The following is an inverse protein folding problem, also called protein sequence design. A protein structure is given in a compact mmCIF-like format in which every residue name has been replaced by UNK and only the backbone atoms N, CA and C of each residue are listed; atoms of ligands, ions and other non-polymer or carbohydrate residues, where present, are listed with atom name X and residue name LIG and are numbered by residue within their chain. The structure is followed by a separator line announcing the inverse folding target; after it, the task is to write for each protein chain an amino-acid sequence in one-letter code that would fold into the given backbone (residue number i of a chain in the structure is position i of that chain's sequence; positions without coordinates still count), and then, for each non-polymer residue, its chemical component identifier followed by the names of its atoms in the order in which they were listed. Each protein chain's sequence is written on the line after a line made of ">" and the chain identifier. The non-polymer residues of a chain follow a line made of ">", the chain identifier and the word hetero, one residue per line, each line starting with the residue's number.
data_IF_482475047315
#
_entry.id   IF_482475047315
#
_cell.length_a   1.000
_cell.length_b   1.000
_cell.length_c   1.000
_cell.angle_alpha   90.00
_cell.angle_beta   90.00
_cell.angle_gamma   90.00
#
_symmetry.space_group_name_H-M   'P 1'
#
loop_
_entity.id
_entity.type
_entity.pdbx_description
1 polymer ?
#
# COMPACT_ATOMS: atom_id res chain seq x y z
N UNK A 1 -76.04 -4.89 -17.41
CA UNK A 1 -74.64 -4.76 -16.82
C UNK A 1 -74.54 -3.70 -15.88
N UNK A 2 -74.50 -3.88 -14.55
CA UNK A 2 -74.61 -3.01 -13.99
C UNK A 2 -72.98 -2.80 -13.27
N UNK A 3 -73.08 -1.14 -13.39
CA UNK A 3 -71.69 -0.85 -12.59
C UNK A 3 -71.45 -0.86 -11.35
N UNK A 4 -70.21 -1.45 -10.71
CA UNK A 4 -69.79 -1.94 -9.69
C UNK A 4 -70.02 -0.19 -8.83
N UNK A 5 -70.56 -0.39 -7.77
CA UNK A 5 -70.66 0.85 -6.75
C UNK A 5 -69.93 1.51 -6.27
N UNK A 6 -68.40 1.18 -6.67
CA UNK A 6 -66.90 1.57 -5.75
C UNK A 6 -66.91 3.04 -6.41
N UNK A 7 -67.30 3.20 -7.64
CA UNK A 7 -67.37 4.64 -8.25
C UNK A 7 -68.14 5.94 -8.20
N UNK A 8 -69.33 5.30 -6.96
CA UNK A 8 -70.05 6.61 -6.94
C UNK A 8 -69.78 7.14 -5.85
N UNK A 9 -68.77 6.93 -5.15
CA UNK A 9 -68.39 7.96 -3.48
C UNK A 9 -67.23 8.59 -3.90
N UNK A 10 -67.01 9.63 -4.93
CA UNK A 10 -66.02 10.45 -5.20
C UNK A 10 -66.90 11.68 -6.04
N UNK A 11 -67.52 11.74 -6.17
CA UNK A 11 -68.73 12.96 -6.96
C UNK A 11 -68.98 13.53 -6.16
N UNK A 12 -68.80 14.29 -5.22
CA UNK A 12 -69.04 15.47 -4.54
C UNK A 12 -70.18 16.25 -5.33
N UNK A 13 -71.79 16.37 -5.17
CA UNK A 13 -72.17 17.50 -5.69
C UNK A 13 -71.96 18.37 -6.30
N UNK A 14 -71.71 18.64 -7.52
CA UNK A 14 -71.35 19.85 -8.04
C UNK A 14 -71.72 21.38 -7.36
N UNK A 15 -70.92 22.12 -6.85
CA UNK A 15 -71.49 23.42 -5.90
C UNK A 15 -72.29 24.10 -7.04
N UNK A 16 -73.58 24.42 -6.39
CA UNK A 16 -75.05 25.16 -6.85
C UNK A 16 -74.24 26.50 -8.05
N UNK A 17 -73.80 26.89 -7.68
CA UNK A 17 -72.86 28.16 -8.29
C UNK A 17 -71.81 27.30 -9.76
N UNK A 18 -71.39 26.19 -9.67
CA UNK A 18 -71.05 25.55 -11.23
C UNK A 18 -71.47 25.26 -11.79
N UNK A 19 -73.05 24.40 -11.03
CA UNK A 19 -74.23 24.01 -12.03
C UNK A 19 -74.98 25.19 -12.93
N UNK A 20 -75.30 25.95 -11.72
CA UNK A 20 -75.93 27.23 -12.65
C UNK A 20 -74.82 27.79 -13.84
N UNK A 21 -73.95 28.05 -13.56
CA UNK A 21 -72.67 28.38 -14.84
C UNK A 21 -72.53 27.64 -16.08
N UNK A 22 -72.88 26.07 -15.80
CA UNK A 22 -73.10 25.40 -16.63
C UNK A 22 -74.08 24.79 -17.85
N UNK A 23 -75.19 25.37 -16.74
CA UNK A 23 -76.54 25.34 -17.59
C UNK A 23 -76.86 26.31 -18.12
N UNK A 24 -76.03 27.74 -18.39
CA UNK A 24 -76.35 29.10 -18.90
C UNK A 24 -76.02 28.67 -20.42
N UNK A 25 -76.87 29.63 -21.31
CA UNK A 25 -76.28 29.18 -22.66
C UNK A 25 -74.75 29.48 -23.01
N UNK A 26 -74.24 28.31 -23.59
CA UNK A 26 -72.68 28.30 -23.86
C UNK A 26 -72.27 29.38 -25.57
N UNK A 27 -72.46 30.56 -24.99
CA UNK A 27 -72.52 31.63 -26.17
C UNK A 27 -70.91 32.19 -26.15
N UNK A 28 -70.23 31.83 -25.45
CA UNK A 28 -68.63 32.26 -25.67
C UNK A 28 -67.95 31.37 -26.68
N UNK A 29 -67.28 32.28 -27.56
CA UNK A 29 -66.38 31.47 -28.84
C UNK A 29 -64.89 31.76 -28.43
N UNK A 30 -63.94 31.19 -28.44
CA UNK A 30 -63.02 31.30 -28.00
C UNK A 30 -62.01 30.55 -29.82
N UNK A 31 -61.41 31.00 -29.62
CA UNK A 31 -60.50 30.54 -31.08
C UNK A 31 -59.13 30.04 -30.47
N UNK A 32 -58.75 28.51 -31.14
CA UNK A 32 -57.67 28.13 -30.36
C UNK A 32 -56.69 27.35 -32.27
N UNK A 33 -56.27 27.03 -32.04
CA UNK A 33 -54.64 27.22 -32.90
C UNK A 33 -55.36 26.48 -34.28
N UNK A 34 -56.16 25.53 -34.18
CA UNK A 34 -57.03 24.98 -35.65
C UNK A 34 -59.19 24.47 -34.96
N UNK A 35 -59.32 24.94 -34.05
CA UNK A 35 -60.52 24.54 -33.97
C UNK A 35 -61.62 26.09 -33.13
N UNK A 36 -62.60 26.01 -32.99
CA UNK A 36 -62.84 27.17 -32.15
C UNK A 36 -64.00 25.85 -31.17
N UNK A 37 -63.73 26.61 -29.54
CA UNK A 37 -64.27 26.35 -28.51
C UNK A 37 -65.70 27.03 -28.50
N UNK A 38 -66.17 26.08 -27.88
CA UNK A 38 -67.66 26.92 -27.63
C UNK A 38 -68.20 26.50 -26.36
N UNK A 39 -68.02 27.10 -25.44
CA UNK A 39 -68.54 26.87 -24.18
C UNK A 39 -68.40 27.95 -22.80
N UNK A 40 -68.23 27.23 -21.22
CA UNK A 40 -68.16 28.54 -20.27
C UNK A 40 -66.95 28.38 -19.81
N UNK A 41 -66.40 29.26 -19.06
CA UNK A 41 -65.41 29.15 -18.54
C UNK A 41 -65.60 29.18 -16.84
N UNK A 42 -65.23 28.20 -16.02
CA UNK A 42 -65.69 28.31 -14.35
C UNK A 42 -64.47 28.90 -13.79
N UNK A 43 -63.87 29.32 -14.43
CA UNK A 43 -62.39 30.56 -13.71
C UNK A 43 -63.16 32.10 -14.04
N UNK A 44 -62.90 32.35 -12.73
CA UNK A 44 -63.28 33.87 -12.91
C UNK A 44 -62.11 35.14 -13.69
N UNK A 45 -63.22 35.96 -14.25
CA UNK A 45 -62.48 36.79 -15.37
C UNK A 45 -61.73 36.44 -16.57
N UNK A 46 -61.94 34.98 -16.94
CA UNK A 46 -61.03 34.76 -18.29
C UNK A 46 -61.81 33.29 -19.17
N UNK A 47 -62.72 34.07 -19.84
CA UNK A 47 -63.31 33.31 -20.54
C UNK A 47 -62.75 32.22 -21.47
N UNK A 48 -61.29 32.53 -22.26
CA UNK A 48 -61.00 32.07 -23.54
C UNK A 48 -59.91 31.41 -22.01
N UNK A 49 -59.54 30.02 -22.50
CA UNK A 49 -58.42 29.29 -21.94
C UNK A 49 -56.90 29.88 -21.97
N UNK A 50 -56.73 29.95 -23.84
CA UNK A 50 -55.83 31.20 -23.77
C UNK A 50 -55.20 32.13 -23.60
N UNK A 51 -56.22 32.94 -23.29
CA UNK A 51 -55.59 34.45 -22.41
C UNK A 51 -55.12 34.50 -21.58
N UNK A 52 -55.08 33.55 -20.81
CA UNK A 52 -54.08 33.53 -19.34
C UNK A 52 -53.34 31.74 -18.96
N UNK A 53 -54.10 30.67 -19.43
CA UNK A 53 -53.05 29.55 -19.57
C UNK A 53 -52.45 29.42 -21.12
N UNK A 54 -51.21 28.99 -20.87
CA UNK A 54 -50.24 28.48 -21.79
C UNK A 54 -50.85 27.02 -22.24
N UNK A 55 -50.09 26.90 -23.37
CA UNK A 55 -50.62 25.26 -24.20
C UNK A 55 -50.08 24.13 -23.08
N UNK A 56 -48.93 24.12 -22.37
CA UNK A 56 -48.78 22.97 -21.16
C UNK A 56 -48.87 23.21 -19.82
N UNK A 57 -49.96 24.12 -19.39
CA UNK A 57 -50.51 24.66 -17.92
C UNK A 57 -52.15 24.28 -18.16
N UNK A 58 -52.34 23.74 -19.30
CA UNK A 58 -53.81 22.78 -19.79
C UNK A 58 -54.06 21.39 -20.14
N UNK A 59 -54.94 20.54 -19.31
CA UNK A 59 -54.88 19.20 -20.07
C UNK A 59 -56.39 19.26 -20.47
N UNK A 60 -56.35 18.08 -21.45
CA UNK A 60 -57.44 18.16 -21.96
C UNK A 60 -57.80 17.08 -22.36
N UNK A 61 -59.17 16.36 -21.49
CA UNK A 61 -59.91 15.49 -21.53
C UNK A 61 -60.99 15.26 -22.65
N UNK A 62 -61.44 14.30 -23.01
CA UNK A 62 -62.19 13.89 -24.09
C UNK A 62 -63.73 12.91 -23.45
N UNK A 63 -64.34 13.48 -22.84
CA UNK A 63 -65.09 12.78 -22.36
C UNK A 63 -65.88 10.69 -23.00
N UNK A 64 -65.60 9.76 -22.87
CA UNK A 64 -65.94 8.72 -23.86
C UNK A 64 -67.62 8.88 -23.84
N UNK A 65 -68.64 8.61 -24.72
CA UNK A 65 -69.52 8.72 -25.12
C UNK A 65 -70.15 6.86 -24.85
N UNK A 66 -71.39 7.16 -23.93
CA UNK A 66 -71.49 5.90 -24.03
C UNK A 66 -72.29 5.15 -24.93
N UNK A 67 -72.96 6.24 -25.94
CA UNK A 67 -73.52 5.88 -27.14
C UNK A 67 -73.20 6.50 -28.94
N UNK A 68 -72.29 6.13 -28.74
CA UNK A 68 -71.40 7.03 -30.33
C UNK A 68 -72.02 7.32 -31.48
N UNK A 69 -73.17 6.10 -31.85
CA UNK A 69 -73.97 6.31 -32.96
C UNK A 69 -75.23 6.81 -32.83
N UNK A 70 -75.51 7.60 -32.17
CA UNK A 70 -76.87 8.17 -31.71
C UNK A 70 -76.42 10.06 -31.49
N UNK A 71 -74.75 9.81 -30.99
CA UNK A 71 -74.13 11.01 -30.59
C UNK A 71 -73.73 12.03 -31.98
N UNK A 72 -73.34 11.28 -32.86
CA UNK A 72 -72.16 11.30 -33.92
C UNK A 72 -73.97 11.66 -34.88
N UNK A 73 -75.17 11.38 -34.95
CA UNK A 73 -76.10 11.76 -35.85
C UNK A 73 -76.50 13.11 -35.33
N UNK A 74 -76.72 13.47 -34.31
CA UNK A 74 -77.17 14.69 -33.72
C UNK A 74 -76.18 15.82 -33.50
N UNK A 75 -74.90 15.59 -33.71
CA UNK A 75 -74.22 17.29 -32.51
C UNK A 75 -73.34 16.33 -33.33
N UNK A 76 -72.54 17.66 -34.49
CA UNK A 76 -71.21 18.15 -35.00
C UNK A 76 -70.25 18.33 -34.39
N UNK A 77 -70.00 18.22 -33.25
CA UNK A 77 -69.20 18.83 -31.84
C UNK A 77 -68.92 17.75 -30.85
N UNK A 78 -67.60 17.73 -30.61
CA UNK A 78 -67.17 17.63 -29.47
C UNK A 78 -66.97 17.88 -28.54
N UNK A 79 -67.04 17.31 -27.05
CA UNK A 79 -66.92 17.59 -26.38
C UNK A 79 -65.28 17.42 -25.11
N UNK A 80 -65.38 18.66 -24.53
CA UNK A 80 -63.54 18.76 -24.29
C UNK A 80 -63.84 19.33 -22.40
N UNK A 81 -63.36 18.78 -21.80
CA UNK A 81 -63.12 19.57 -20.39
C UNK A 81 -61.55 19.74 -20.35
N UNK A 82 -61.40 21.16 -19.95
CA UNK A 82 -59.69 21.92 -19.80
C UNK A 82 -59.62 22.42 -18.32
N UNK A 83 -59.16 21.49 -18.08
CA UNK A 83 -58.01 21.66 -16.52
C UNK A 83 -56.94 22.32 -16.59
N UNK A 84 -57.29 23.54 -15.52
CA UNK A 84 -55.49 23.92 -15.09
C UNK A 84 -54.72 22.79 -14.23
N UNK A 85 -53.72 23.07 -14.79
CA UNK A 85 -52.63 21.96 -14.04
C UNK A 85 -51.78 22.89 -13.83
N UNK A 86 -51.71 23.99 -13.33
CA UNK A 86 -50.27 24.65 -13.25
C UNK A 86 -49.71 24.55 -11.21
N UNK A 87 -50.39 24.04 -11.20
CA UNK A 87 -50.30 23.98 -9.12
C UNK A 87 -49.15 22.28 -9.22
N UNK A 88 -50.37 21.77 -10.16
CA UNK A 88 -49.07 20.16 -10.70
C UNK A 88 -47.54 20.25 -10.69
N UNK A 89 -47.81 21.10 -12.11
CA UNK A 89 -46.79 20.98 -12.70
C UNK A 89 -45.29 21.83 -12.02
N UNK A 90 -46.07 23.13 -11.01
CA UNK A 90 -45.23 24.12 -10.01
C UNK A 90 -44.78 22.56 -9.27
N UNK A 91 -45.29 22.08 -8.44
CA UNK A 91 -44.64 20.67 -7.73
C UNK A 91 -43.81 19.77 -8.23
N UNK A 92 -44.38 19.25 -9.63
CA UNK A 92 -43.55 18.40 -10.82
C UNK A 92 -42.06 18.93 -10.87
N UNK A 93 -42.19 20.37 -10.90
CA UNK A 93 -40.76 20.76 -11.55
C UNK A 93 -40.16 20.70 -10.38
N UNK A 94 -40.36 21.31 -9.19
CA UNK A 94 -39.96 21.62 -7.61
C UNK A 94 -39.33 20.26 -7.28
N UNK A 95 -39.93 19.12 -7.21
CA UNK A 95 -39.79 17.92 -7.05
C UNK A 95 -38.22 17.76 -7.63
N UNK A 96 -38.32 18.12 -8.97
CA UNK A 96 -37.21 17.45 -10.06
C UNK A 96 -36.34 18.34 -9.64
N UNK A 97 -36.29 19.43 -9.67
CA UNK A 97 -34.85 20.48 -9.19
C UNK A 97 -34.74 19.83 -7.86
N UNK A 98 -35.29 19.77 -6.82
CA UNK A 98 -34.59 19.36 -5.83
C UNK A 98 -34.18 17.94 -5.81
N UNK A 99 -34.76 16.65 -6.57
CA UNK A 99 -33.80 15.59 -6.83
C UNK A 99 -32.44 15.41 -7.17
N UNK A 100 -32.78 16.33 -8.47
CA UNK A 100 -31.69 16.55 -9.04
C UNK A 100 -30.00 17.26 -8.31
N UNK A 101 -30.24 18.20 -7.56
CA UNK A 101 -29.18 18.37 -6.58
C UNK A 101 -28.63 17.72 -5.49
N UNK A 102 -29.66 16.92 -5.12
CA UNK A 102 -29.81 15.65 -3.78
C UNK A 102 -28.71 14.60 -4.59
N UNK A 103 -29.18 14.31 -6.02
CA UNK A 103 -27.99 13.25 -6.97
C UNK A 103 -26.97 13.95 -6.87
N UNK A 104 -26.84 15.04 -7.69
CA UNK A 104 -25.37 16.06 -7.60
C UNK A 104 -24.57 15.77 -6.44
N UNK A 105 -25.37 16.28 -5.45
CA UNK A 105 -24.85 16.28 -4.25
C UNK A 105 -24.00 14.88 -3.49
N UNK A 106 -24.99 14.39 -3.67
CA UNK A 106 -24.37 13.14 -3.53
C UNK A 106 -23.33 12.05 -3.86
N UNK A 107 -23.31 12.51 -5.73
CA UNK A 107 -21.98 12.25 -6.18
C UNK A 107 -20.64 12.81 -6.21
N UNK A 108 -20.99 14.37 -5.62
CA UNK A 108 -20.12 14.80 -5.65
C UNK A 108 -19.28 14.73 -3.96
N UNK A 109 -20.16 14.43 -3.15
CA UNK A 109 -19.96 13.72 -1.81
C UNK A 109 -19.43 12.54 -1.29
N UNK A 110 -19.65 11.39 -2.19
CA UNK A 110 -19.01 10.26 -2.73
C UNK A 110 -17.43 10.24 -3.49
N UNK A 111 -17.52 11.30 -4.77
CA UNK A 111 -16.34 11.39 -5.60
C UNK A 111 -15.23 11.36 -4.36
N UNK A 112 -15.50 12.85 -3.19
CA UNK A 112 -14.56 13.42 -2.49
C UNK A 112 -14.21 12.19 -1.01
N UNK A 113 -14.92 11.47 -0.61
CA UNK A 113 -15.24 10.33 0.24
C UNK A 113 -14.15 9.43 -0.39
N UNK A 114 -14.37 8.99 -1.66
CA UNK A 114 -13.76 7.76 -2.52
C UNK A 114 -12.24 8.21 -3.05
N UNK A 115 -11.85 9.57 -2.97
CA UNK A 115 -10.54 9.73 -3.60
C UNK A 115 -9.70 10.28 -2.09
N UNK A 116 -10.24 10.57 -1.27
CA UNK A 116 -9.22 10.86 0.21
C UNK A 116 -9.19 9.49 0.73
N UNK A 117 -10.22 8.06 0.27
CA UNK A 117 -10.06 7.09 0.94
C UNK A 117 -9.00 6.28 0.38
N UNK A 118 -8.90 6.38 -1.30
CA UNK A 118 -7.83 6.16 -2.22
C UNK A 118 -6.50 5.96 -1.97
N UNK A 119 -6.43 7.71 -1.74
CA UNK A 119 -5.51 8.37 -1.41
C UNK A 119 -4.42 7.34 0.03
N UNK A 120 -5.44 7.54 1.02
CA UNK A 120 -4.76 7.04 2.20
C UNK A 120 -4.79 5.34 2.83
N UNK A 121 -5.24 4.88 1.60
CA UNK A 121 -5.44 3.42 1.83
C UNK A 121 -4.25 2.77 0.65
N UNK A 122 -4.32 3.33 -0.60
CA UNK A 122 -3.43 2.81 -1.38
C UNK A 122 -2.32 3.62 -1.96
N UNK A 123 -2.44 4.57 -1.80
CA UNK A 123 -1.53 5.62 -2.88
C UNK A 123 -0.22 6.28 -1.83
N UNK A 124 -0.49 6.64 -0.66
CA UNK A 124 0.67 6.83 -0.16
C UNK A 124 1.18 5.43 0.87
N UNK A 125 1.21 3.86 0.91
CA UNK A 125 1.75 2.82 0.90
C UNK A 125 2.30 2.36 -0.45
N UNK A 126 1.81 2.60 -1.23
CA UNK A 126 2.40 2.30 -2.87
C UNK A 126 3.54 3.42 -2.29
N UNK A 127 3.85 4.50 -2.39
CA UNK A 127 4.81 5.64 -2.03
C UNK A 127 5.75 4.93 -1.21
N UNK A 128 5.62 5.05 -0.45
CA UNK A 128 6.34 5.13 0.98
C UNK A 128 7.03 3.64 0.09
N UNK A 129 6.33 2.50 -0.15
CA UNK A 129 7.38 1.03 -0.72
C UNK A 129 8.27 1.65 -1.82
N UNK A 130 7.66 2.36 -2.84
CA UNK A 130 8.44 2.81 -4.14
C UNK A 130 9.93 3.88 -3.86
N UNK A 131 9.54 4.48 -2.31
CA UNK A 131 10.93 4.96 -2.27
C UNK A 131 11.71 4.05 -1.04
N UNK A 132 11.24 3.52 -0.14
CA UNK A 132 12.29 1.98 0.16
C UNK A 132 12.78 1.48 -0.81
N UNK A 133 12.43 1.33 -1.78
CA UNK A 133 13.29 0.42 -2.86
C UNK A 133 14.01 1.51 -3.15
N UNK A 134 13.83 2.43 -3.70
CA UNK A 134 14.93 3.10 -4.20
C UNK A 134 15.89 3.85 -3.22
N UNK A 135 15.59 3.69 -1.93
CA UNK A 135 16.84 3.53 -0.68
C UNK A 135 17.54 2.33 -0.89
N UNK A 136 16.44 0.97 -1.06
CA UNK A 136 17.72 -0.06 -0.62
C UNK A 136 18.52 -0.58 -2.15
N UNK A 137 18.05 0.45 -3.29
CA UNK A 137 18.48 0.60 -4.28
C UNK A 137 19.79 1.17 -4.50
N UNK A 138 19.95 2.27 -3.99
CA UNK A 138 21.18 3.45 -3.46
C UNK A 138 22.18 3.06 -2.56
N UNK A 139 21.42 2.52 -1.22
CA UNK A 139 22.57 1.65 -0.46
C UNK A 139 21.62 1.13 0.50
N UNK A 140 21.89 -0.69 0.42
CA UNK A 140 21.31 -1.63 0.45
C UNK A 140 21.76 -1.79 2.46
N UNK A 141 23.33 -1.07 2.20
CA UNK A 141 23.32 -1.15 4.12
C UNK A 141 23.04 -0.74 4.73
N UNK A 142 22.16 0.37 4.59
CA UNK A 142 21.47 1.18 5.10
C UNK A 142 20.44 0.89 5.90
N UNK A 143 19.65 -0.16 5.36
CA UNK A 143 18.39 -1.08 5.38
C UNK A 143 18.97 -2.28 7.09
N UNK A 144 20.48 -2.26 6.68
CA UNK A 144 21.01 -3.54 7.94
C UNK A 144 20.81 -2.72 9.01
N UNK A 145 21.43 -1.63 9.42
CA UNK A 145 21.17 -0.42 10.32
C UNK A 145 19.73 0.01 10.46
N UNK A 146 18.94 -0.24 9.90
CA UNK A 146 17.39 -0.36 10.33
C UNK A 146 16.95 -1.29 11.02
N UNK A 147 17.63 -2.47 10.56
CA UNK A 147 17.28 -3.98 11.20
C UNK A 147 17.87 -3.84 12.71
N UNK A 148 18.42 -3.12 13.04
CA UNK A 148 18.78 -3.19 14.42
C UNK A 148 17.92 -2.01 15.34
N UNK A 149 16.72 -1.20 14.10
CA UNK A 149 15.95 -0.65 15.23
C UNK A 149 15.77 0.47 14.18
N UNK A 150 14.05 0.32 13.90
CA UNK A 150 13.03 0.71 14.93
C UNK A 150 12.35 -0.44 15.07
N UNK A 151 11.46 -0.11 16.33
CA UNK A 151 10.24 -1.52 16.53
C UNK A 151 9.58 -2.04 15.35
N UNK A 152 8.30 -2.28 15.19
CA UNK A 152 7.68 -2.75 14.42
C UNK A 152 6.45 -1.58 14.48
N UNK A 153 6.40 -0.74 13.64
CA UNK A 153 5.36 0.65 13.62
C UNK A 153 3.91 -0.53 14.32
N UNK A 154 3.94 -0.06 15.70
CA UNK A 154 2.65 -0.44 16.55
C UNK A 154 2.11 0.92 15.98
N UNK A 155 1.01 0.41 15.02
CA UNK A 155 -0.44 1.57 15.31
C UNK A 155 -0.82 2.54 16.51
N UNK A 156 -0.11 3.05 16.97
CA UNK A 156 -0.47 4.01 18.46
C UNK A 156 -1.58 4.13 18.24
N UNK A 157 -2.56 4.48 16.93
CA UNK A 157 -4.28 4.35 16.85
C UNK A 157 -5.12 3.45 16.86
N UNK A 158 -5.72 2.71 18.06
CA UNK A 158 -6.83 2.09 18.14
C UNK A 158 -8.00 3.04 17.47
N UNK A 159 -7.74 2.81 16.51
CA UNK A 159 -9.09 3.34 14.96
C UNK A 159 -10.06 1.68 14.61
N UNK A 160 -10.74 1.65 14.92
CA UNK A 160 -11.55 0.41 13.90
C UNK A 160 -11.60 1.11 12.50
N UNK A 161 -10.70 0.75 12.12
CA UNK A 161 -10.47 0.98 10.48
C UNK A 161 -10.17 -0.30 9.81
N UNK A 162 -10.88 -0.73 8.75
CA UNK A 162 -11.01 -2.10 8.39
C UNK A 162 -9.96 -2.65 7.87
N UNK A 163 -9.63 -3.58 9.04
CA UNK A 163 -8.14 -4.24 8.82
C UNK A 163 -7.61 -5.35 7.90
N UNK A 164 -8.02 -5.60 6.63
CA UNK A 164 -7.98 -6.16 5.93
C UNK A 164 -6.69 -5.64 4.69
N UNK A 165 -7.40 -5.00 4.10
CA UNK A 165 -6.22 -4.19 3.12
C UNK A 165 -5.49 -3.24 3.18
N UNK A 166 -4.96 -2.77 4.90
CA UNK A 166 -4.27 -1.93 5.22
C UNK A 166 -2.85 -3.47 5.52
N UNK A 167 -3.17 -4.60 6.14
CA UNK A 167 -2.48 -5.91 6.25
C UNK A 167 -1.71 -6.04 5.71
N UNK A 168 -2.50 -6.04 4.26
CA UNK A 168 -1.58 -6.93 2.89
C UNK A 168 -0.67 -5.96 2.75
N UNK A 169 -1.10 -4.44 2.40
CA UNK A 169 0.07 -3.43 2.06
C UNK A 169 1.09 -3.33 2.93
N UNK A 170 0.89 -3.07 4.47
CA UNK A 170 1.90 -3.04 5.38
C UNK A 170 2.99 -4.51 5.60
N UNK A 171 2.25 -5.33 5.60
CA UNK A 171 3.28 -7.27 5.15
C UNK A 171 3.69 -7.15 3.38
N UNK A 172 3.60 -6.48 2.65
CA UNK A 172 4.59 -6.70 1.44
C UNK A 172 5.90 -5.26 1.59
N UNK A 173 5.27 -4.13 2.35
CA UNK A 173 6.42 -3.25 3.07
C UNK A 173 7.66 -3.70 3.73
N UNK A 174 6.50 -4.57 4.93
CA UNK A 174 7.73 -5.41 5.93
C UNK A 174 8.57 -6.54 5.05
N UNK A 175 7.91 -7.07 4.22
CA UNK A 175 8.38 -8.16 3.36
C UNK A 175 9.93 -7.42 2.68
N UNK A 176 9.57 -6.74 2.23
CA UNK A 176 10.56 -5.80 1.07
C UNK A 176 11.53 -5.40 2.22
N UNK A 177 11.48 -5.35 3.22
CA UNK A 177 12.52 -4.48 4.33
C UNK A 177 13.06 -5.71 4.74
N UNK A 178 12.39 -6.59 5.21
CA UNK A 178 13.49 -8.00 5.42
C UNK A 178 14.17 -8.85 4.41
N UNK A 179 13.61 -8.71 2.80
CA UNK A 179 14.32 -8.83 1.88
C UNK A 179 15.83 -8.58 1.98
N UNK A 180 15.54 -6.76 1.36
CA UNK A 180 16.69 -6.09 2.09
C UNK A 180 17.89 -6.33 3.06
N UNK A 181 17.02 -6.23 4.51
CA UNK A 181 18.14 -6.69 5.19
C UNK A 181 18.95 -7.96 4.94
N UNK A 182 18.36 -9.39 4.71
CA UNK A 182 18.65 -10.19 4.10
C UNK A 182 19.52 -10.27 2.80
N UNK A 183 19.59 -9.20 1.79
CA UNK A 183 20.20 -8.78 1.12
C UNK A 183 21.73 -8.32 1.67
N UNK A 184 20.98 -7.30 2.16
CA UNK A 184 22.39 -6.87 2.87
C UNK A 184 23.41 -7.58 3.53
N UNK A 185 23.00 -8.54 4.70
CA UNK A 185 23.98 -9.45 5.28
C UNK A 185 24.07 -10.66 4.48
N UNK A 186 23.73 -10.65 3.26
CA UNK A 186 24.17 -11.98 2.54
C UNK A 186 25.13 -11.69 1.27
N UNK A 187 25.29 -9.94 0.98
CA UNK A 187 26.13 -9.39 0.22
C UNK A 187 27.08 -8.60 1.06
N UNK A 188 27.43 -8.77 1.99
CA UNK A 188 28.58 -7.82 3.01
C UNK A 188 28.25 -6.71 2.70
N UNK A 189 29.49 -5.78 2.66
CA UNK A 189 29.97 -4.69 2.90
C UNK A 189 30.30 -4.42 1.25
N UNK A 190 30.75 -5.40 0.62
CA UNK A 190 31.39 -5.46 -0.22
C UNK A 190 30.80 -5.77 -1.25
N UNK A 191 30.08 -7.03 -1.51
CA UNK A 191 28.81 -6.79 -2.41
C UNK A 191 27.95 -5.98 -2.49
N UNK A 192 27.74 -4.99 -1.48
CA UNK A 192 26.81 -4.52 -1.32
C UNK A 192 26.95 -3.55 -2.51
N UNK A 193 28.50 -2.32 -2.80
CA UNK A 193 28.71 -1.80 -3.64
C UNK A 193 28.21 -2.64 -5.47
N UNK A 194 28.70 -3.87 -5.38
CA UNK A 194 28.56 -4.53 -6.90
C UNK A 194 26.81 -4.89 -7.18
N UNK A 195 25.72 -4.87 -5.93
CA UNK A 195 24.57 -5.52 -6.31
C UNK A 195 23.65 -3.33 -6.46
N UNK A 196 24.36 -2.20 -5.56
CA UNK A 196 23.98 -1.12 -5.83
C UNK A 196 24.06 -1.18 -7.69
N UNK A 197 25.82 -0.69 -8.00
CA UNK A 197 26.04 -0.61 -9.30
C UNK A 197 25.07 -1.04 -10.31
N UNK A 198 24.74 -2.76 -10.21
CA UNK A 198 23.85 -3.42 -11.03
C UNK A 198 22.65 -3.10 -10.98
N UNK A 199 21.89 -2.14 -9.81
CA UNK A 199 21.06 -2.19 -9.60
C UNK A 199 20.25 -0.44 -10.50
N UNK A 200 21.09 0.29 -10.38
CA UNK A 200 21.62 1.42 -10.42
C UNK A 200 21.59 1.58 -12.33
N UNK A 201 21.98 0.77 -12.86
CA UNK A 201 21.96 1.06 -14.66
C UNK A 201 20.55 0.33 -15.09
N UNK A 202 20.20 0.84 -15.71
CA UNK A 202 18.84 0.46 -16.57
C UNK A 202 18.84 -0.22 -18.18
N UNK A 203 20.20 -1.36 -17.63
CA UNK A 203 20.74 -2.14 -18.66
C UNK A 203 19.62 -3.41 -17.78
N UNK A 204 19.21 -4.11 -18.62
CA UNK A 204 18.80 -5.76 -17.98
C UNK A 204 19.81 -6.44 -17.99
N UNK A 205 21.05 -5.99 -17.88
CA UNK A 205 22.41 -7.04 -17.99
C UNK A 205 22.84 -6.60 -16.64
N UNK A 206 23.41 -8.21 -16.02
CA UNK A 206 23.77 -7.83 -14.35
C UNK A 206 25.38 -8.03 -15.01
N UNK A 207 26.29 -7.23 -14.57
CA UNK A 207 27.56 -7.15 -14.69
C UNK A 207 27.75 -7.52 -13.17
N UNK A 208 28.23 -9.01 -13.54
CA UNK A 208 28.25 -9.97 -12.52
C UNK A 208 30.37 -9.39 -12.46
N UNK A 209 31.02 -9.06 -12.83
CA UNK A 209 32.40 -9.06 -12.82
C UNK A 209 33.20 -7.31 -12.82
N UNK A 210 33.19 -6.73 -11.44
CA UNK A 210 33.61 -5.46 -11.37
C UNK A 210 35.41 -5.95 -11.56
N UNK A 211 36.40 -4.67 -11.97
CA UNK A 211 37.87 -4.97 -11.30
C UNK A 211 38.03 -4.67 -10.34
N UNK A 212 38.86 -5.85 -9.38
CA UNK A 212 39.71 -5.89 -8.31
C UNK A 212 40.24 -4.70 -8.03
N UNK A 213 39.88 -3.80 -6.84
CA UNK A 213 40.90 -2.71 -6.17
C UNK A 213 42.23 -3.20 -5.48
N UNK A 214 42.95 -2.67 -6.12
CA UNK A 214 44.56 -2.82 -4.65
C UNK A 214 44.80 -2.28 -3.35
N UNK A 215 44.27 -3.02 -2.32
CA UNK A 215 44.25 -2.39 -0.96
C UNK A 215 45.43 -2.71 0.02
N UNK A 216 45.88 -1.89 0.52
CA UNK A 216 46.94 -1.93 1.30
C UNK A 216 46.48 -2.09 3.03
N UNK A 217 46.84 -3.33 3.13
CA UNK A 217 46.23 -3.43 4.52
C UNK A 217 46.61 -4.23 5.46
N UNK A 218 46.38 -4.23 6.71
CA UNK A 218 47.12 -5.52 7.61
C UNK A 218 46.12 -6.96 7.71
N UNK A 219 46.98 -8.15 7.09
CA UNK A 219 46.12 -9.19 7.25
C UNK A 219 46.48 -10.03 8.32
N UNK A 220 45.49 -10.49 9.39
CA UNK A 220 45.53 -11.56 10.36
C UNK A 220 44.64 -12.97 10.08
N UNK A 221 45.33 -13.89 10.56
CA UNK A 221 45.25 -15.16 10.18
C UNK A 221 44.98 -15.75 11.50
N UNK A 222 43.60 -15.93 11.82
CA UNK A 222 43.34 -16.46 13.03
C UNK A 222 42.77 -18.09 13.00
N UNK A 223 43.47 -19.23 13.79
CA UNK A 223 42.98 -20.40 13.34
C UNK A 223 42.78 -21.11 15.08
N UNK A 224 41.67 -22.11 15.28
CA UNK A 224 41.30 -22.72 15.98
C UNK A 224 42.10 -24.26 16.13
N UNK A 225 43.26 -24.21 17.52
CA UNK A 225 44.03 -24.99 17.92
C UNK A 225 42.97 -26.47 18.10
N UNK A 226 43.95 -26.96 17.86
CA UNK A 226 42.84 -29.00 17.75
C UNK A 226 42.23 -29.03 16.89
N UNK A 227 41.61 -28.17 16.34
CA UNK A 227 40.34 -28.28 15.09
C UNK A 227 40.23 -29.59 14.76
N UNK A 228 40.80 -30.52 14.31
CA UNK A 228 40.87 -31.97 14.05
C UNK A 228 40.25 -33.28 14.64
N UNK A 229 40.88 -32.93 16.06
CA UNK A 229 40.20 -33.61 17.50
C UNK A 229 38.53 -33.25 17.58
N UNK A 230 38.92 -31.97 17.60
CA UNK A 230 37.27 -31.49 18.20
C UNK A 230 36.15 -31.18 17.12
N UNK A 231 36.82 -31.54 15.42
CA UNK A 231 35.57 -32.07 14.57
C UNK A 231 35.08 -33.61 14.94
N UNK A 232 36.23 -34.14 15.04
CA UNK A 232 36.00 -35.65 15.54
C UNK A 232 35.05 -35.96 16.38
N UNK A 233 35.27 -35.29 17.50
CA UNK A 233 34.46 -35.65 18.75
C UNK A 233 32.81 -34.86 18.51
N UNK A 234 33.03 -34.11 18.54
CA UNK A 234 31.50 -32.86 18.62
C UNK A 234 31.12 -33.16 17.20
N UNK A 235 31.32 -33.57 15.99
CA UNK A 235 30.68 -33.74 15.31
C UNK A 235 29.67 -33.19 14.24
N UNK A 236 28.56 -33.47 14.24
CA UNK A 236 27.63 -32.70 13.80
C UNK A 236 27.38 -30.57 14.43
N UNK A 237 28.00 -31.47 15.61
CA UNK A 237 27.91 -30.02 17.20
C UNK A 237 29.26 -28.92 16.56
N UNK A 238 30.20 -29.58 15.99
CA UNK A 238 31.00 -28.67 15.41
C UNK A 238 30.98 -27.59 14.68
N UNK A 239 30.19 -27.14 14.06
CA UNK A 239 29.70 -25.50 13.79
C UNK A 239 28.84 -24.47 14.69
N UNK A 240 27.88 -24.89 15.89
CA UNK A 240 27.91 -24.61 16.49
C UNK A 240 29.09 -23.64 17.52
N UNK A 241 29.65 -24.62 17.77
CA UNK A 241 31.08 -24.07 18.65
C UNK A 241 32.03 -23.44 17.58
N UNK A 242 32.38 -23.41 16.29
CA UNK A 242 32.56 -22.31 15.60
C UNK A 242 32.31 -21.34 15.24
N UNK A 243 30.74 -21.39 15.48
CA UNK A 243 29.93 -20.18 15.15
C UNK A 243 30.11 -19.42 16.67
N UNK A 244 30.39 -20.34 17.52
CA UNK A 244 30.49 -19.54 19.24
C UNK A 244 31.89 -18.45 19.03
N UNK A 245 32.66 -18.92 18.68
CA UNK A 245 34.45 -18.58 18.53
C UNK A 245 34.27 -17.62 17.30
N UNK A 246 33.61 -17.84 16.32
CA UNK A 246 33.41 -16.79 15.17
C UNK A 246 32.81 -15.22 15.97
N UNK A 247 31.66 -15.30 16.29
CA UNK A 247 30.73 -14.45 17.22
C UNK A 247 32.03 -13.18 18.05
N UNK A 248 32.75 -14.17 18.75
CA UNK A 248 33.59 -13.23 19.31
C UNK A 248 34.75 -12.97 19.11
N UNK A 249 35.48 -13.62 17.97
CA UNK A 249 36.58 -12.88 16.67
C UNK A 249 36.11 -11.72 16.18
N UNK A 250 34.85 -12.09 15.69
CA UNK A 250 34.40 -11.01 15.11
C UNK A 250 33.51 -9.44 15.50
N UNK A 251 33.27 -10.03 16.90
CA UNK A 251 32.88 -8.62 17.43
C UNK A 251 34.28 -7.92 18.26
N UNK A 252 35.51 -8.72 18.56
CA UNK A 252 36.57 -8.03 19.17
C UNK A 252 37.47 -7.27 17.89
N UNK A 253 37.57 -7.95 16.37
CA UNK A 253 37.69 -7.84 15.72
C UNK A 253 37.39 -5.89 15.41
N UNK A 254 36.27 -5.61 15.00
CA UNK A 254 35.21 -4.83 14.51
C UNK A 254 35.44 -3.42 15.67
N UNK A 255 35.64 -4.14 16.99
CA UNK A 255 35.79 -2.99 18.36
C UNK A 255 37.14 -2.37 17.41
N UNK A 256 38.25 -3.42 17.12
CA UNK A 256 39.46 -2.87 17.03
C UNK A 256 39.56 -2.11 15.71
N UNK A 257 38.61 -2.03 14.76
CA UNK A 257 38.68 -1.26 13.30
C UNK A 257 39.14 -1.91 12.56
N UNK A 258 38.92 -3.75 12.84
CA UNK A 258 39.39 -4.40 11.31
C UNK A 258 38.11 -5.06 10.89
N UNK A 259 38.05 -5.50 9.83
CA UNK A 259 36.94 -6.39 9.48
C UNK A 259 37.29 -8.25 9.13
N UNK A 260 36.22 -8.77 9.53
CA UNK A 260 36.17 -10.52 9.18
C UNK A 260 36.30 -10.32 7.84
N UNK A 261 36.97 -11.34 6.83
CA UNK A 261 36.92 -11.37 5.36
C UNK A 261 36.34 -12.35 5.02
N UNK A 262 36.66 -13.56 5.38
CA UNK A 262 36.41 -15.13 5.00
C UNK A 262 36.32 -15.91 6.55
N UNK A 263 35.50 -16.97 6.38
CA UNK A 263 35.30 -18.01 8.01
C UNK A 263 35.51 -18.73 6.88
N UNK A 264 36.53 -19.90 7.00
CA UNK A 264 37.03 -21.02 6.61
C UNK A 264 36.86 -22.25 8.09
N UNK A 265 36.20 -22.47 8.08
CA UNK A 265 35.15 -23.16 9.68
C UNK A 265 36.02 -22.99 10.82
N UNK A 266 37.73 -23.74 10.02
CA UNK A 266 38.79 -23.61 11.37
C UNK A 266 39.86 -22.35 11.34
N UNK A 267 39.52 -21.56 10.69
CA UNK A 267 40.04 -20.49 10.24
C UNK A 267 39.43 -19.48 10.05
N UNK A 268 40.23 -18.27 10.14
CA UNK A 268 38.99 -16.45 9.85
C UNK A 268 40.36 -16.01 9.43
N UNK A 269 39.94 -15.31 8.15
CA UNK A 269 40.61 -14.22 7.83
C UNK A 269 40.14 -13.05 7.71
N UNK A 270 41.10 -12.16 8.62
CA UNK A 270 40.27 -10.82 9.16
C UNK A 270 41.53 -9.68 8.77
N UNK A 271 41.05 -8.40 8.12
CA UNK A 271 41.55 -7.54 7.85
C UNK A 271 41.77 -6.02 8.15
N UNK A 272 42.38 -4.94 8.03
CA UNK A 272 42.35 -3.76 8.83
C UNK A 272 43.23 -3.03 8.15
N UNK A 273 42.31 -2.56 6.73
CA UNK A 273 42.38 -1.49 5.91
C UNK A 273 43.26 -0.41 6.15
N UNK A 274 44.58 -0.13 5.64
CA UNK A 274 44.73 1.27 5.61
C UNK A 274 43.44 2.94 5.02
N UNK A 275 43.29 2.63 3.86
CA UNK A 275 42.63 3.00 3.02
C UNK A 275 40.78 4.17 4.00
N UNK A 276 40.60 3.62 5.13
CA UNK A 276 39.85 4.59 5.88
C UNK A 276 40.74 5.67 7.01
N UNK A 277 41.80 5.34 7.02
CA UNK A 277 42.73 6.13 8.00
C UNK A 277 43.85 6.70 7.30
N UNK A 278 44.02 8.12 7.33
CA UNK A 278 44.89 9.07 6.72
C UNK A 278 45.91 8.71 7.31
N UNK A 279 47.43 9.03 6.37
CA UNK A 279 48.76 8.01 6.44
C UNK A 279 49.07 8.47 7.58
N UNK A 280 48.85 8.91 8.63
CA UNK A 280 49.55 9.12 10.06
C UNK A 280 48.88 7.86 10.80
N UNK A 281 47.79 7.16 10.35
CA UNK A 281 46.98 5.81 11.07
C UNK A 281 47.59 4.35 10.51
N UNK A 282 48.81 4.60 10.25
CA UNK A 282 48.94 3.06 9.94
C UNK A 282 49.90 1.80 11.35
N UNK A 283 50.69 3.07 12.08
CA UNK A 283 51.18 2.70 12.88
C UNK A 283 49.97 2.34 14.22
N UNK A 284 49.05 3.36 14.16
CA UNK A 284 47.83 2.87 15.72
C UNK A 284 46.57 1.67 14.58
N UNK A 285 46.44 1.33 13.51
CA UNK A 285 45.99 0.46 13.44
C UNK A 285 46.91 -0.81 13.84
N UNK A 286 48.73 -0.84 13.28
CA UNK A 286 49.10 -1.81 13.96
C UNK A 286 48.93 -2.73 15.16
N UNK A 287 48.80 -1.70 16.15
CA UNK A 287 48.99 -1.49 17.41
C UNK A 287 47.37 -1.98 18.02
N UNK A 288 45.95 -1.67 17.19
CA UNK A 288 44.87 -1.86 17.36
C UNK A 288 44.72 -3.39 16.91
N UNK A 289 45.38 -4.15 15.64
CA UNK A 289 45.16 -5.75 15.45
C UNK A 289 46.00 -6.19 15.79
N UNK A 290 46.75 -6.06 16.24
CA UNK A 290 47.80 -6.51 17.93
C UNK A 290 46.78 -6.65 19.29
N UNK A 291 46.18 -5.41 19.69
CA UNK A 291 45.51 -5.53 20.48
C UNK A 291 44.33 -5.84 20.23
N UNK A 292 43.66 -6.13 18.89
CA UNK A 292 42.68 -7.22 18.90
C UNK A 292 42.20 -8.59 19.33
N UNK A 293 43.88 -9.22 18.88
CA UNK A 293 44.20 -10.31 19.29
C UNK A 293 44.50 -10.93 20.51
N UNK A 294 45.33 -9.64 21.48
CA UNK A 294 45.29 -10.02 22.62
C UNK A 294 43.98 -10.15 23.70
N UNK A 295 43.13 -9.02 23.47
CA UNK A 295 41.73 -9.47 23.52
C UNK A 295 40.87 -10.60 23.01
N UNK A 296 40.89 -10.96 21.77
CA UNK A 296 40.42 -12.25 21.40
C UNK A 296 40.69 -13.08 22.73
N UNK A 297 41.92 -13.45 22.84
CA UNK A 297 42.59 -14.66 23.58
C UNK A 297 41.87 -14.42 25.04
N UNK A 298 42.23 -13.17 25.73
CA UNK A 298 41.42 -12.84 27.13
C UNK A 298 40.02 -12.91 26.53
N UNK A 299 38.49 -12.67 26.01
CA UNK A 299 37.69 -12.92 25.64
C UNK A 299 37.04 -14.49 25.77
N UNK A 300 37.91 -15.45 24.81
CA UNK A 300 37.92 -16.43 24.81
C UNK A 300 38.22 -17.16 25.98
N UNK A 301 38.90 -16.80 26.67
CA UNK A 301 39.46 -17.68 28.21
C UNK A 301 38.50 -17.48 29.25
N UNK A 302 37.58 -16.18 28.97
CA UNK A 302 36.89 -15.54 29.74
C UNK A 302 35.04 -16.25 29.73
N UNK A 303 35.05 -16.75 28.12
CA UNK A 303 33.85 -16.82 27.70
C UNK A 303 33.23 -18.28 28.39
N UNK A 304 32.00 -18.21 29.37
CA UNK A 304 31.55 -19.62 29.96
C UNK A 304 30.83 -20.50 29.23
N UNK A 305 29.95 -20.19 28.05
CA UNK A 305 30.16 -21.37 27.09
C UNK A 305 31.24 -21.65 26.32
N UNK A 306 32.52 -20.76 25.96
CA UNK A 306 33.34 -22.09 25.56
C UNK A 306 33.96 -22.60 26.88
N UNK A 307 34.09 -22.04 27.88
CA UNK A 307 34.45 -23.17 28.97
C UNK A 307 33.78 -24.19 29.59
N UNK A 308 32.46 -24.88 28.96
CA UNK A 308 32.01 -25.83 28.95
C UNK A 308 32.75 -27.19 28.31
N UNK A 309 33.30 -26.40 26.79
CA UNK A 309 33.93 -27.43 26.37
C UNK A 309 35.13 -27.75 26.68
N UNK A 310 36.19 -27.01 27.43
CA UNK A 310 37.19 -27.23 28.38
C UNK A 310 36.97 -28.31 28.81
N UNK A 311 35.78 -28.40 29.43
CA UNK A 311 35.63 -30.25 30.72
C UNK A 311 34.98 -31.09 30.15
N UNK A 312 34.81 -30.80 28.76
CA UNK A 312 34.27 -32.19 28.20
C UNK A 312 35.16 -33.11 28.17
N UNK A 313 34.69 -34.35 28.59
CA UNK A 313 35.15 -35.92 29.02
C UNK A 313 36.22 -36.28 27.31
N UNK A 314 35.33 -36.34 26.49
CA UNK A 314 35.80 -36.71 25.49
C UNK A 314 36.76 -36.36 24.78
N UNK A 315 37.04 -34.88 25.26
CA UNK A 315 37.97 -33.92 24.29
C UNK A 315 39.10 -34.12 25.53
N UNK A 316 39.15 -33.77 26.97
CA UNK A 316 39.82 -33.96 27.52
C UNK A 316 40.58 -35.25 27.36
N UNK A 317 40.18 -37.00 27.07
CA UNK A 317 40.13 -38.15 26.83
C UNK A 317 41.39 -38.43 26.13
N UNK A 318 41.24 -36.90 24.70
CA UNK A 318 42.58 -37.08 23.64
C UNK A 318 43.06 -36.11 23.97
N UNK A 319 42.91 -35.13 24.18
CA UNK A 319 44.23 -34.13 24.84
C UNK A 319 43.91 -33.50 25.71
N UNK A 320 45.03 -33.85 26.80
CA UNK A 320 45.47 -33.51 27.91
C UNK A 320 45.33 -32.09 28.14
N UNK A 321 44.48 -31.67 29.22
CA UNK A 321 44.28 -30.44 29.17
C UNK A 321 43.95 -29.57 28.44
N UNK A 322 42.78 -29.92 27.76
CA UNK A 322 42.35 -29.61 26.74
C UNK A 322 41.52 -28.15 27.36
N UNK A 323 42.42 -26.96 26.17
CA UNK A 323 41.45 -25.53 26.66
C UNK A 323 41.31 -25.24 24.67
N UNK A 324 39.79 -24.86 24.92
CA UNK A 324 39.66 -23.90 23.53
C UNK A 324 40.76 -22.44 23.42
N UNK A 325 40.84 -22.25 22.32
CA UNK A 325 42.45 -21.27 21.99
C UNK A 325 42.90 -21.60 20.50
N UNK A 326 43.18 -20.15 20.02
CA UNK A 326 43.42 -19.82 18.49
C UNK A 326 44.86 -19.13 18.58
N UNK A 327 45.44 -19.79 17.56
CA UNK A 327 46.85 -19.10 17.04
C UNK A 327 46.59 -18.10 16.22
N UNK A 328 47.32 -17.04 15.67
CA UNK A 328 47.55 -15.53 14.89
C UNK A 328 48.50 -16.36 14.25
N UNK A 329 48.59 -15.45 13.05
CA UNK A 329 49.54 -14.63 12.44
C UNK A 329 49.03 -13.46 11.95
N UNK A 330 49.87 -12.59 11.43
CA UNK A 330 49.53 -11.09 11.24
C UNK A 330 50.76 -10.91 10.28
N UNK A 331 50.36 -10.29 8.97
CA UNK A 331 51.21 -9.70 8.02
C UNK A 331 50.63 -8.57 7.56
N UNK A 332 51.80 -7.49 6.77
CA UNK A 332 51.32 -6.19 7.07
C UNK A 332 52.00 -6.17 4.81
N UNK A 333 51.05 -6.04 3.71
CA UNK A 333 51.08 -6.05 2.54
C UNK A 333 50.14 -5.30 1.84
N UNK A 334 49.77 -6.09 0.77
CA UNK A 334 48.96 -5.53 -0.61
C UNK A 334 48.22 -6.66 -1.05
N UNK A 335 46.75 -6.42 -1.36
CA UNK A 335 45.99 -7.45 -2.10
C UNK A 335 45.14 -7.01 -2.75
N UNK A 336 44.39 -7.57 -3.70
CA UNK A 336 43.15 -7.22 -4.57
C UNK A 336 42.23 -7.79 -3.82
N UNK A 337 41.68 -6.55 -3.49
CA UNK A 337 40.12 -6.48 -2.96
C UNK A 337 39.17 -6.81 -3.99
N UNK A 338 38.05 -7.94 -3.97
CA UNK A 338 36.96 -7.51 -5.13
C UNK A 338 36.05 -8.80 -4.57
N UNK A 339 35.20 -9.01 -5.57
CA UNK A 339 34.32 -10.06 -5.50
C UNK A 339 35.00 -10.93 -6.50
N UNK A 340 35.18 -12.82 -6.50
CA UNK A 340 35.52 -13.24 -7.28
C UNK A 340 34.13 -14.12 -7.54
N UNK A 341 34.27 -14.23 -8.94
CA UNK A 341 32.88 -15.00 -9.59
C UNK A 341 33.28 -15.22 -11.02
N UNK A 342 32.26 -16.12 -11.45
CA UNK A 342 31.83 -16.13 -12.90
C UNK A 342 30.49 -15.50 -12.99
N UNK A 343 30.07 -15.64 -14.90
CA UNK A 343 28.82 -15.23 -15.43
C UNK A 343 27.65 -16.17 -14.56
N UNK A 344 28.22 -17.25 -13.84
CA UNK A 344 27.34 -18.36 -13.56
C UNK A 344 26.88 -18.49 -12.29
N UNK A 345 28.08 -17.86 -11.36
CA UNK A 345 28.42 -17.81 -9.52
C UNK A 345 29.06 -16.58 -9.22
N UNK A 346 28.81 -15.89 -8.45
CA UNK A 346 28.90 -15.20 -7.67
C UNK A 346 29.57 -15.76 -6.18
N UNK A 347 30.53 -15.66 -6.05
CA UNK A 347 30.83 -15.97 -4.74
C UNK A 347 31.40 -14.62 -3.65
#
# INVERSE_FOLDING_TARGET
>A
GGLQPEVAEAVGALPPSVLAALARPWAERCREASSVLTGTSLLPGTPCPRQRLRAGDTIWYVPVVARRQLFERHVEAQFVFIFDIREFRYWQAAFGVTQTVIVVMVLALSALFFSRDVDKLVLVPIERMIIKVDDIRKNPLSVATFGAGPRPFKPRLKAKLKAGVLLETVMLENTITKLGTLLALGFGEAGVDIVAENMDEANARVVATIPGQKVEAIFGFCNLRHFGVITEVLQERSMVFVNQVAEIVHRVVDQFLGAPSANLGQAFLLVWQFNHFQLQGRSKVADLSVMAFVQVVAALSRDAALATYNEHPRLKSKVPDFRVGVGFGLHLGWAIAGAIGSDFKID
#
